data_IF_389068172337
#
_entry.id   IF_389068172337
#
_cell.length_a   1.000
_cell.length_b   1.000
_cell.length_c   1.000
_cell.angle_alpha   90.00
_cell.angle_beta   90.00
_cell.angle_gamma   90.00
#
_symmetry.space_group_name_H-M   'P 1'
#
loop_
_entity.id
_entity.type
_entity.pdbx_description
1 polymer ?
#
# COMPACT_ATOMS: atom_id res chain seq x y z
N UNK A 1 8.05 -11.16 -6.14
CA UNK A 1 7.13 -12.33 -5.05
C UNK A 1 6.18 -12.02 -5.27
N UNK A 2 5.00 -12.66 -5.73
CA UNK A 2 3.89 -12.83 -5.67
C UNK A 2 3.16 -12.65 -4.40
N UNK A 3 2.34 -11.91 -3.73
CA UNK A 3 1.57 -11.62 -2.68
C UNK A 3 -0.07 -11.55 -2.85
N UNK A 4 -0.22 -10.96 -3.40
CA UNK A 4 -2.20 -10.81 -3.73
C UNK A 4 -2.13 -11.75 -5.41
N UNK A 5 -1.50 -11.81 -6.54
CA UNK A 5 -1.58 -12.66 -7.62
C UNK A 5 -0.23 -12.22 -8.25
N UNK A 6 -0.02 -13.43 -9.62
CA UNK A 6 1.11 -13.36 -10.36
C UNK A 6 1.22 -12.73 -11.37
N UNK A 7 -0.38 -12.32 -11.42
CA UNK A 7 -0.25 -10.99 -12.50
C UNK A 7 -0.19 -9.81 -12.67
N UNK A 8 -0.08 -9.35 -11.18
CA UNK A 8 0.56 -8.04 -10.73
C UNK A 8 1.93 -8.05 -11.05
N UNK A 9 2.56 -9.19 -11.41
CA UNK A 9 4.48 -8.99 -10.85
C UNK A 9 4.80 -8.68 -12.30
N UNK A 10 5.62 -7.80 -12.52
CA UNK A 10 6.09 -7.19 -13.76
C UNK A 10 8.06 -8.19 -13.83
N UNK A 11 8.48 -8.67 -14.90
CA UNK A 11 10.10 -8.87 -14.94
C UNK A 11 10.72 -7.63 -14.77
N UNK A 12 10.11 -7.02 -15.24
CA UNK A 12 10.77 -5.71 -15.48
C UNK A 12 10.57 -4.65 -14.21
N UNK A 13 11.38 -3.42 -14.08
CA UNK A 13 11.10 -2.66 -13.08
C UNK A 13 9.96 -1.60 -13.09
N UNK A 14 8.77 -1.24 -12.47
CA UNK A 14 7.88 -0.60 -13.08
C UNK A 14 7.65 0.75 -12.47
N UNK A 15 7.40 1.67 -12.56
CA UNK A 15 6.80 3.26 -12.22
C UNK A 15 5.92 3.71 -11.92
N UNK A 16 5.05 4.11 -11.34
CA UNK A 16 3.53 3.64 -10.66
C UNK A 16 3.67 5.42 -10.40
N UNK A 17 2.62 6.14 -10.77
CA UNK A 17 2.09 7.37 -10.62
C UNK A 17 0.92 7.39 -9.60
N UNK A 18 1.19 8.09 -8.64
CA UNK A 18 -0.27 8.19 -7.82
C UNK A 18 -0.84 9.67 -7.69
N UNK A 19 -1.98 9.56 -8.00
CA UNK A 19 -2.63 10.41 -7.76
C UNK A 19 -3.82 10.78 -7.00
N UNK A 20 -3.63 11.79 -5.98
CA UNK A 20 -4.67 11.62 -4.56
C UNK A 20 -6.22 12.08 -5.03
N UNK A 21 -7.10 11.79 -4.44
CA UNK A 21 -8.52 12.28 -4.80
C UNK A 21 -8.86 12.84 -3.77
N UNK A 22 -9.73 13.81 -4.08
CA UNK A 22 -10.81 14.60 -2.77
C UNK A 22 -10.91 13.71 -1.90
N UNK A 23 -11.60 14.06 -0.75
CA UNK A 23 -12.41 13.46 0.12
C UNK A 23 -14.11 13.39 -0.52
N UNK A 24 -14.62 12.50 -0.93
CA UNK A 24 -15.90 12.55 -1.57
C UNK A 24 -16.93 12.07 -0.42
N UNK A 25 -17.77 12.00 -0.54
CA UNK A 25 -19.19 11.41 0.67
C UNK A 25 -18.72 9.72 0.84
N UNK A 26 -17.97 9.30 0.11
CA UNK A 26 -17.86 7.57 0.23
C UNK A 26 -16.23 7.56 0.52
N UNK A 27 -15.55 7.81 0.43
CA UNK A 27 -14.48 7.93 1.67
C UNK A 27 -12.99 8.06 0.59
N UNK A 28 -13.02 8.90 -0.14
CA UNK A 28 -11.84 9.63 -0.85
C UNK A 28 -10.96 8.52 -1.48
N UNK A 29 -9.95 8.49 -1.18
CA UNK A 29 -8.85 7.59 -2.29
C UNK A 29 -8.02 8.31 -3.33
N UNK A 30 -6.85 7.25 -3.92
CA UNK A 30 -6.14 7.92 -5.04
C UNK A 30 -6.20 6.88 -5.88
N UNK A 31 -5.59 7.41 -7.65
CA UNK A 31 -5.40 6.91 -9.02
C UNK A 31 -4.04 6.95 -8.72
N UNK A 32 -3.97 5.17 -9.80
CA UNK A 32 -2.92 4.88 -9.89
C UNK A 32 -2.17 4.78 -11.59
N UNK A 33 -1.37 5.00 -11.83
CA UNK A 33 -1.47 5.30 -13.26
C UNK A 33 0.18 4.48 -13.54
N UNK A 34 0.27 3.63 -15.76
CA UNK A 34 1.56 3.40 -15.59
C UNK A 34 2.21 4.43 -16.05
N UNK A 35 3.56 4.34 -17.06
CA UNK A 35 4.19 4.94 -17.51
C UNK A 35 3.59 5.76 -18.82
N UNK A 36 2.68 4.98 -19.09
CA UNK A 36 1.42 5.29 -20.40
C UNK A 36 0.57 6.56 -19.82
N UNK A 37 0.41 6.82 -18.31
CA UNK A 37 -0.64 7.34 -17.81
C UNK A 37 -1.83 6.61 -18.04
N UNK A 38 -2.19 5.05 -18.05
CA UNK A 38 -3.33 4.66 -18.37
C UNK A 38 -3.50 4.58 -16.68
N UNK A 39 -4.65 4.29 -15.78
CA UNK A 39 -5.51 3.78 -14.63
C UNK A 39 -4.86 2.23 -15.06
N UNK A 40 -4.40 1.74 -14.05
CA UNK A 40 -4.01 0.78 -13.73
C UNK A 40 -4.48 0.37 -12.05
N UNK A 41 -4.99 0.82 -11.36
CA UNK A 41 -5.52 0.65 -9.70
C UNK A 41 -6.13 1.84 -9.40
N UNK A 42 -7.41 1.85 -8.88
CA UNK A 42 -7.99 2.61 -8.23
C UNK A 42 -8.01 2.56 -6.63
N UNK A 43 -8.22 3.18 -5.76
CA UNK A 43 -8.23 3.00 -4.76
C UNK A 43 -9.21 3.94 -4.45
N UNK A 44 -10.55 3.20 -3.81
CA UNK A 44 -11.94 3.76 -3.47
C UNK A 44 -12.09 3.41 -1.73
N UNK A 45 -12.10 4.79 -1.09
CA UNK A 45 -12.40 4.46 0.85
C UNK A 45 -11.54 3.19 1.26
N UNK A 46 -12.51 2.43 1.45
CA UNK A 46 -11.34 1.04 1.63
C UNK A 46 -11.53 -0.08 0.94
N UNK A 47 -11.64 0.25 -0.32
CA UNK A 47 -11.33 -0.86 -1.54
C UNK A 47 -10.68 -0.36 -2.54
N UNK A 48 -9.65 -1.74 -2.80
CA UNK A 48 -8.19 -1.11 -3.98
C UNK A 48 -9.67 -2.28 -5.12
N UNK A 49 -9.81 -1.13 -6.12
CA UNK A 49 -10.19 -1.72 -7.53
C UNK A 49 -9.25 -2.26 -8.56
N UNK A 50 -9.25 -2.99 -10.01
CA UNK A 50 -8.41 -3.02 -10.85
C UNK A 50 -8.54 -2.58 -11.85
N UNK A 51 -7.95 -2.20 -12.84
CA UNK A 51 -8.55 -1.78 -14.58
C UNK A 51 -9.66 -1.97 -14.77
N UNK A 52 -10.14 -3.22 -14.56
CA UNK A 52 -11.86 -3.46 -14.78
C UNK A 52 -12.83 -3.26 -13.89
N UNK A 53 -12.55 -2.23 -13.17
CA UNK A 53 -13.39 -2.16 -11.67
C UNK A 53 -13.56 -3.06 -11.48
N UNK A 54 -12.88 -4.49 -11.42
CA UNK A 54 -13.00 -5.27 -10.67
C UNK A 54 -12.09 -5.73 -8.99
N UNK A 55 -13.03 -5.71 -8.02
CA UNK A 55 -12.37 -5.57 -6.27
C UNK A 55 -11.38 -6.78 -6.06
N UNK A 56 -9.96 -6.08 -6.04
CA UNK A 56 -8.83 -7.08 -5.79
C UNK A 56 -8.54 -7.39 -5.05
N UNK A 57 -9.39 -6.21 -3.62
CA UNK A 57 -9.21 -6.78 -3.06
C UNK A 57 -9.50 -5.11 -1.74
N UNK A 58 -9.41 -5.41 -0.37
CA UNK A 58 -10.06 -4.02 0.39
C UNK A 58 -8.83 -3.98 1.84
N UNK A 59 -8.98 -3.27 2.18
CA UNK A 59 -8.19 -2.71 3.23
C UNK A 59 -9.30 -2.79 4.98
N UNK A 60 -9.57 -3.37 5.95
CA UNK A 60 -10.21 -3.27 7.11
C UNK A 60 -8.99 -2.84 8.29
N UNK A 61 -9.75 -1.75 8.66
CA UNK A 61 -8.96 -1.37 10.18
C UNK A 61 -8.97 -2.29 11.19
N UNK A 62 -8.41 -3.66 11.47
CA UNK A 62 -8.95 -4.48 12.87
C UNK A 62 -8.18 -3.95 14.18
N UNK A 63 -8.98 -3.39 15.25
CA UNK A 63 -8.62 -2.33 16.66
C UNK A 63 -7.80 -1.47 16.48
N UNK A 64 -8.56 -0.45 16.88
CA UNK A 64 -8.21 0.63 17.11
C UNK A 64 -7.35 1.09 18.13
N UNK A 65 -7.19 -0.16 19.28
CA UNK A 65 -6.31 0.05 20.19
C UNK A 65 -4.81 -0.44 19.99
N UNK A 66 -4.50 -1.16 18.72
CA UNK A 66 -3.31 -1.90 18.62
C UNK A 66 -2.57 -1.11 17.42
N UNK A 67 -3.46 -0.07 16.42
CA UNK A 67 -2.81 0.48 15.15
C UNK A 67 -2.22 -0.43 14.36
N UNK A 68 -3.50 -1.52 13.95
CA UNK A 68 -3.31 -2.67 13.42
C UNK A 68 -4.32 -2.45 11.99
N UNK A 69 -3.78 -2.77 10.58
CA UNK A 69 -4.30 -2.81 9.35
C UNK A 69 -4.23 -4.13 9.04
N UNK A 70 -5.53 -4.41 8.54
CA UNK A 70 -5.43 -5.92 7.05
C UNK A 70 -5.69 -5.81 6.19
N UNK A 71 -5.64 -6.36 5.27
CA UNK A 71 -5.85 -6.67 3.91
C UNK A 71 -6.37 -7.55 3.74
N UNK A 72 -7.18 -7.73 2.28
CA UNK A 72 -8.07 -8.67 2.41
C UNK A 72 -8.38 -9.11 1.03
N UNK A 73 -8.18 -10.14 0.36
CA UNK A 73 -8.58 -10.15 -1.02
C UNK A 73 -10.84 -10.05 -0.70
N UNK A 74 -11.10 -9.85 -1.99
CA UNK A 74 -12.74 -9.74 -1.74
C UNK A 74 -12.57 -11.11 -2.79
N UNK A 75 -13.65 -11.94 -2.82
CA UNK A 75 -14.86 -13.09 -3.12
C UNK A 75 -16.24 -12.39 -3.14
N UNK A 76 -17.02 -12.51 -4.45
CA UNK A 76 -18.06 -12.20 -4.88
C UNK A 76 -18.28 -10.82 -3.97
N UNK A 77 -17.61 -10.07 -3.79
CA UNK A 77 -18.10 -8.46 -2.96
C UNK A 77 -18.17 -9.05 -1.43
N UNK A 78 -17.31 -9.68 -0.95
CA UNK A 78 -17.73 -9.88 0.83
C UNK A 78 -16.08 -10.25 0.69
N UNK A 79 -15.13 -10.04 1.68
CA UNK A 79 -14.00 -10.32 2.62
C UNK A 79 -14.11 -11.26 2.74
N UNK A 80 -12.64 -12.47 1.69
CA UNK A 80 -12.59 -13.86 1.65
C UNK A 80 -11.57 -14.14 2.97
N UNK A 81 -10.36 -13.69 2.76
CA UNK A 81 -9.08 -14.10 3.14
C UNK A 81 -7.76 -12.87 3.46
N UNK A 82 -7.81 -12.46 5.27
CA UNK A 82 -6.50 -11.61 4.74
C UNK A 82 -5.43 -12.08 3.73
N UNK A 83 -4.52 -10.92 3.84
CA UNK A 83 -3.53 -11.32 2.83
C UNK A 83 -2.54 -10.92 3.69
N UNK A 84 -2.26 -9.44 3.86
CA UNK A 84 -1.24 -8.91 4.43
C UNK A 84 -1.84 -8.27 5.89
N UNK A 85 -0.80 -7.93 6.73
CA UNK A 85 -1.07 -6.56 7.55
C UNK A 85 -0.42 -5.85 7.79
N UNK A 86 -0.63 -4.63 8.36
CA UNK A 86 0.50 -3.40 8.64
C UNK A 86 0.27 -3.18 10.18
N UNK A 87 1.80 -2.80 11.17
CA UNK A 87 1.22 -2.94 12.42
C UNK A 87 2.09 -1.83 12.89
N UNK A 88 1.69 -0.61 13.52
CA UNK A 88 2.29 0.60 13.72
C UNK A 88 3.51 -0.04 15.00
N UNK A 89 4.45 -0.36 15.10
CA UNK A 89 5.56 -0.51 16.16
C UNK A 89 5.35 -0.09 17.48
N UNK A 90 4.63 -1.23 18.94
CA UNK A 90 4.35 -0.69 19.95
C UNK A 90 5.05 -0.20 20.74
N UNK A 91 6.20 0.29 20.92
CA UNK A 91 7.07 0.95 21.16
C UNK A 91 6.46 2.01 22.02
N UNK A 92 7.30 2.35 23.06
CA UNK A 92 6.89 3.85 23.69
C UNK A 92 7.51 4.88 22.92
N UNK A 93 6.56 6.13 23.23
CA UNK A 93 6.72 7.48 22.20
C UNK A 93 8.23 7.90 21.82
N UNK A 94 9.13 7.40 22.37
CA UNK A 94 10.51 7.78 22.45
C UNK A 94 11.34 7.32 21.57
N UNK A 95 10.79 6.73 20.04
CA UNK A 95 11.88 6.05 18.96
C UNK A 95 10.60 6.88 17.75
N UNK A 96 10.81 8.23 17.99
CA UNK A 96 10.29 9.45 16.40
C UNK A 96 11.49 7.97 15.19
N UNK A 97 10.37 7.93 14.46
CA UNK A 97 10.70 6.95 13.00
C UNK A 97 10.60 5.64 13.52
N UNK A 98 9.78 4.88 14.22
CA UNK A 98 10.42 3.28 14.27
C UNK A 98 9.27 3.07 13.44
N UNK A 99 10.04 1.85 12.40
CA UNK A 99 9.67 1.62 10.67
C UNK A 99 8.25 0.82 11.01
N UNK A 100 7.58 0.90 10.34
CA UNK A 100 5.90 0.62 10.33
C UNK A 100 6.29 -1.09 9.70
N UNK A 101 6.12 -2.52 10.64
CA UNK A 101 6.02 -3.74 9.83
C UNK A 101 4.49 -3.96 9.00
N UNK A 102 5.13 -4.90 8.04
CA UNK A 102 4.26 -5.57 7.31
C UNK A 102 4.48 -7.02 7.59
N UNK A 103 3.53 -7.78 7.49
CA UNK A 103 3.23 -9.36 7.88
C UNK A 103 2.74 -9.70 6.80
N UNK A 104 2.72 -10.53 6.05
CA UNK A 104 2.21 -11.60 4.98
C UNK A 104 1.83 -12.72 5.50
N UNK A 105 0.21 -12.64 5.30
CA UNK A 105 -0.30 -13.96 5.89
C UNK A 105 -0.55 -15.10 5.13
N UNK A 106 0.42 -16.02 5.35
CA UNK A 106 0.91 -17.03 4.66
C UNK A 106 0.47 -18.32 5.92
N UNK A 107 -0.11 -19.51 4.90
CA UNK A 107 0.09 -20.93 5.93
C UNK A 107 1.22 -21.28 6.48
N UNK A 108 1.00 -20.87 8.10
CA UNK A 108 2.33 -21.28 8.52
C UNK A 108 3.31 -20.37 9.05
N UNK A 109 3.48 -19.86 8.75
CA UNK A 109 5.55 -18.80 9.57
C UNK A 109 4.63 -18.16 10.80
N UNK A 110 5.41 -18.46 11.76
CA UNK A 110 5.61 -17.80 12.96
C UNK A 110 7.14 -16.58 12.81
N UNK A 111 7.23 -15.63 11.69
CA UNK A 111 7.75 -15.11 11.93
C UNK A 111 6.92 -13.13 12.10
N UNK A 112 7.60 -12.46 12.75
CA UNK A 112 7.45 -11.27 13.76
C UNK A 112 6.75 -10.13 12.74
N UNK A 113 7.28 -10.33 11.32
CA UNK A 113 7.34 -9.23 9.92
C UNK A 113 7.83 -9.84 8.95
N UNK A 114 7.52 -9.44 7.45
CA UNK A 114 8.25 -9.84 6.12
C UNK A 114 8.30 -8.62 5.41
N UNK A 115 7.52 -7.10 5.84
CA UNK A 115 8.37 -6.21 5.20
C UNK A 115 8.54 -4.88 6.04
N UNK A 116 9.26 -3.79 6.01
CA UNK A 116 8.99 -2.91 6.61
C UNK A 116 9.01 -1.61 5.84
N UNK A 117 8.76 -0.47 6.65
CA UNK A 117 8.39 0.72 5.52
C UNK A 117 9.05 1.87 7.06
N UNK A 118 10.49 2.61 5.63
CA UNK A 118 11.26 3.07 6.79
C UNK A 118 11.21 4.45 5.85
N UNK A 119 11.57 5.92 6.40
CA UNK A 119 11.53 7.11 5.75
C UNK A 119 9.83 7.47 6.25
N UNK A 120 9.97 8.78 5.64
CA UNK A 120 8.45 9.35 5.67
C UNK A 120 7.73 9.79 4.50
N UNK A 121 6.33 8.63 4.51
CA UNK A 121 5.41 8.81 3.80
C UNK A 121 4.82 10.25 3.32
N UNK A 122 4.48 10.65 4.38
CA UNK A 122 3.87 12.17 3.82
C UNK A 122 4.74 13.28 3.34
N UNK A 123 6.15 13.02 3.50
CA UNK A 123 7.20 13.90 2.57
C UNK A 123 7.44 12.95 1.01
N UNK A 124 6.85 12.15 0.80
CA UNK A 124 7.25 11.45 -0.28
C UNK A 124 8.61 10.77 -0.60
N UNK A 125 9.27 10.41 0.39
CA UNK A 125 10.52 9.78 0.81
C UNK A 125 10.85 8.47 1.78
N UNK A 126 9.56 7.56 1.36
CA UNK A 126 10.05 6.22 2.30
C UNK A 126 10.30 4.98 1.41
N UNK A 127 10.80 4.02 1.63
CA UNK A 127 11.03 2.82 1.10
C UNK A 127 10.33 1.86 1.54
N UNK A 128 9.95 0.88 0.92
CA UNK A 128 9.72 -0.89 1.72
C UNK A 128 10.30 -1.27 1.52
N UNK A 129 11.05 -2.25 2.26
CA UNK A 129 12.22 -3.35 2.38
C UNK A 129 12.25 -4.45 2.58
N UNK A 130 12.27 -5.61 2.35
CA UNK A 130 12.65 -7.12 2.70
C UNK A 130 13.08 -6.90 4.11
N UNK A 131 13.29 -8.15 4.77
CA UNK A 131 14.20 -8.30 5.80
C UNK A 131 15.46 -8.81 5.79
N UNK A 132 15.49 -8.62 4.52
CA UNK A 132 17.40 -8.96 3.67
C UNK A 132 17.91 -7.66 3.13
N UNK A 133 17.13 -6.29 3.51
CA UNK A 133 17.13 -5.31 2.87
C UNK A 133 17.21 -4.98 1.50
N UNK A 134 16.22 -5.82 0.82
CA UNK A 134 16.46 -5.71 -0.60
C UNK A 134 15.38 -4.54 -0.81
N UNK A 135 14.80 -3.68 -1.62
CA UNK A 135 14.01 -2.72 -1.92
C UNK A 135 13.28 -3.16 -2.91
N UNK A 136 11.96 -3.35 -2.08
CA UNK A 136 10.47 -3.65 -2.77
C UNK A 136 10.52 -2.42 -3.74
N UNK A 137 9.89 -1.02 -2.91
CA UNK A 137 9.51 -0.22 -3.61
C UNK A 137 10.39 1.03 -2.96
N UNK A 138 10.17 2.17 -3.76
CA UNK A 138 10.52 3.24 -3.50
C UNK A 138 9.70 4.64 -3.71
N UNK A 139 9.25 5.62 -2.29
CA UNK A 139 8.08 5.98 -2.97
C UNK A 139 9.03 7.38 -2.89
N UNK A 140 8.69 8.33 -4.19
CA UNK A 140 9.37 9.97 -4.53
C UNK A 140 7.93 10.67 -4.40
N UNK A 141 8.93 12.53 -4.12
CA UNK A 141 7.69 12.92 -5.14
C UNK A 141 8.21 13.51 -6.25
N UNK A 142 7.31 14.29 -6.97
CA UNK A 142 7.88 14.58 -8.08
C UNK A 142 8.41 15.75 -8.28
N UNK A 143 9.36 16.36 -8.20
CA UNK A 143 9.79 17.79 -8.33
C UNK A 143 9.32 18.75 -8.97
N UNK A 144 8.60 18.44 -9.84
CA UNK A 144 8.09 19.47 -11.03
C UNK A 144 6.69 19.35 -11.16
N UNK A 145 5.75 18.93 -10.17
CA UNK A 145 4.81 19.15 -9.90
C UNK A 145 4.19 20.04 -8.32
N UNK A 146 3.85 20.98 -8.95
CA UNK A 146 3.58 22.30 -7.89
C UNK A 146 2.81 22.00 -6.77
N UNK A 147 1.92 20.82 -7.04
CA UNK A 147 0.94 20.32 -5.74
C UNK A 147 1.24 18.73 -5.42
N UNK A 148 0.81 18.82 -4.29
CA UNK A 148 1.56 17.65 -3.24
C UNK A 148 0.32 16.48 -3.54
N UNK A 149 -0.41 17.00 -4.79
CA UNK A 149 -1.87 15.77 -4.81
C UNK A 149 -0.97 14.59 -6.03
N UNK A 150 0.55 14.39 -6.16
CA UNK A 150 1.14 13.75 -7.41
C UNK A 150 2.25 13.19 -6.19
N UNK A 151 2.77 11.43 -6.77
CA UNK A 151 4.19 11.25 -6.42
C UNK A 151 4.32 10.12 -7.59
N UNK A 152 5.03 9.26 -7.47
CA UNK A 152 5.63 8.18 -7.82
C UNK A 152 5.93 7.21 -6.93
N UNK A 153 6.04 5.90 -7.26
CA UNK A 153 6.54 5.00 -6.89
C UNK A 153 7.47 4.14 -7.56
N UNK A 154 8.34 3.54 -7.43
CA UNK A 154 9.15 2.65 -8.39
C UNK A 154 9.01 1.65 -7.69
N UNK A 155 8.64 -0.06 -8.54
CA UNK A 155 8.70 -0.96 -7.87
C UNK A 155 9.66 -1.67 -8.47
N UNK A 156 10.25 -2.20 -7.50
CA UNK A 156 11.46 -3.95 -8.39
C UNK A 156 11.04 -4.63 -8.59
N UNK A 157 12.02 -4.83 -9.76
CA UNK A 157 11.18 -6.46 -10.67
C UNK A 157 11.04 -7.49 -10.02
N UNK A 158 9.65 -8.08 -10.10
CA UNK A 158 9.02 -9.29 -9.94
C UNK A 158 8.42 -9.06 -8.85
N UNK A 159 8.23 -8.07 -7.69
CA UNK A 159 7.05 -7.48 -6.46
C UNK A 159 5.95 -7.96 -7.35
N UNK A 160 4.99 -8.15 -6.28
CA UNK A 160 3.59 -7.05 -6.64
C UNK A 160 2.94 -5.99 -6.26
N UNK A 161 2.71 -5.70 -7.46
CA UNK A 161 1.82 -3.92 -7.82
C UNK A 161 0.68 -3.77 -6.61
N UNK A 162 -0.27 -5.02 -7.05
CA UNK A 162 -1.46 -5.15 -6.76
C UNK A 162 -0.86 -4.89 -4.52
N UNK A 163 -0.50 -5.91 -3.83
CA UNK A 163 0.49 -5.74 -2.84
C UNK A 163 0.85 -4.58 -2.09
N UNK A 164 1.59 -3.97 -3.14
CA UNK A 164 1.94 -2.72 -3.08
C UNK A 164 0.97 -1.55 -3.00
N UNK A 165 0.47 -1.62 -3.53
CA UNK A 165 -0.96 -0.37 -3.93
C UNK A 165 -1.94 -0.91 -2.36
N UNK A 166 -1.97 -1.80 -2.11
CA UNK A 166 -2.50 -2.33 -0.71
C UNK A 166 -1.67 -1.31 0.23
N UNK A 167 -0.21 -1.74 0.15
CA UNK A 167 0.59 -0.88 1.41
C UNK A 167 -0.14 0.78 1.19
N UNK A 168 0.20 1.13 0.31
CA UNK A 168 0.19 2.74 -0.25
C UNK A 168 -1.54 3.41 0.52
N UNK A 169 -2.80 2.13 0.22
CA UNK A 169 -3.85 2.43 0.52
C UNK A 169 -3.82 2.71 2.40
N UNK A 170 -3.38 1.57 3.47
CA UNK A 170 -3.02 1.69 4.51
C UNK A 170 -1.58 2.68 4.71
N UNK A 171 -1.08 3.17 3.93
CA UNK A 171 -0.10 4.67 4.50
C UNK A 171 -1.16 5.58 4.57
N UNK A 172 -1.69 5.90 3.48
CA UNK A 172 -2.50 6.79 3.03
C UNK A 172 -3.75 7.26 4.05
N UNK A 173 -4.48 6.05 4.66
CA UNK A 173 -5.26 5.80 5.65
C UNK A 173 -4.59 6.12 7.71
N UNK A 174 -3.65 5.69 7.13
CA UNK A 174 -2.44 6.39 8.56
C UNK A 174 -2.64 7.81 8.71
N UNK A 175 -1.56 7.77 7.89
CA UNK A 175 -1.78 9.41 7.49
C UNK A 175 -2.24 10.42 7.43
N UNK A 176 -3.54 10.11 7.88
CA UNK A 176 -5.38 10.97 6.99
C UNK A 176 -5.00 11.11 6.19
N UNK A 177 -4.50 11.36 4.70
CA UNK A 177 -4.30 12.03 3.47
C UNK A 177 -5.87 11.88 2.93
N UNK A 178 -5.72 10.90 1.69
CA UNK A 178 -6.97 11.11 0.92
C UNK A 178 -7.89 9.57 1.13
N UNK A 179 -7.73 8.88 1.61
CA UNK A 179 -8.36 7.32 2.20
C UNK A 179 -8.56 7.15 3.12
N UNK A 180 -9.93 6.98 3.36
CA UNK A 180 -10.75 6.92 4.74
C UNK A 180 -11.33 5.38 4.63
N UNK A 181 -10.99 4.66 5.66
CA UNK A 181 -12.21 4.08 6.31
C UNK A 181 -12.89 4.72 7.55
#
# INVERSE_FOLDING_TARGET
MPIVSKIFCSPLQVVLFVRKRPHLINGGGFVVMDGNQRVVFRVEGCGILGVNGELIGGVVQALSIHNWWRSYLMDYGAPSKPVFSLQEPKLPLVIINAPIRITVESKGRKNNWDFEVIGSFTDRACTVKDRKGNILAQVGAREIMAKKEFYHVVVQPGYDQAFLVGVLAILDNINRESTRC
#
